data_IF_307316998066
#
_entry.id   IF_307316998066
#
_cell.length_a   1.000
_cell.length_b   1.000
_cell.length_c   1.000
_cell.angle_alpha   90.00
_cell.angle_beta   90.00
_cell.angle_gamma   90.00
#
_symmetry.space_group_name_H-M   'P 1'
#
loop_
_entity.id
_entity.type
_entity.pdbx_description
1 polymer ?
#
# COMPACT_ATOMS: atom_id res chain seq x y z
N UNK A 1 0.52 13.06 78.15
CA UNK A 1 1.01 13.04 77.43
C UNK A 1 0.43 12.47 76.18
N UNK A 2 -0.01 13.34 75.46
CA UNK A 2 -0.73 13.24 74.29
C UNK A 2 -0.38 12.91 72.95
N UNK A 3 -0.18 11.58 72.39
CA UNK A 3 0.11 11.66 71.14
C UNK A 3 -0.95 11.67 70.06
N UNK A 4 -0.49 12.58 69.39
CA UNK A 4 -1.32 12.99 68.27
C UNK A 4 -1.89 11.73 67.33
N UNK A 5 -2.99 11.89 67.07
CA UNK A 5 -3.81 10.83 65.95
C UNK A 5 -3.56 10.95 64.39
N UNK A 6 -3.01 12.75 64.21
CA UNK A 6 -2.83 12.54 63.21
C UNK A 6 -2.44 12.26 61.96
N UNK A 7 -0.83 11.70 62.83
CA UNK A 7 0.09 10.81 61.82
C UNK A 7 -0.32 9.38 61.58
N UNK A 8 -1.14 8.48 61.75
CA UNK A 8 -1.89 7.47 61.84
C UNK A 8 -2.47 7.66 60.16
N UNK A 9 -3.49 8.85 60.23
CA UNK A 9 -4.47 9.18 59.14
C UNK A 9 -3.18 9.36 58.05
N UNK A 10 -2.28 9.89 58.25
CA UNK A 10 -1.55 10.43 56.91
C UNK A 10 -0.59 9.50 56.30
N UNK A 11 -0.38 8.39 57.25
CA UNK A 11 0.22 7.09 56.61
C UNK A 11 -0.57 5.95 55.95
N UNK A 12 -1.82 6.33 56.59
CA UNK A 12 -3.25 5.64 55.53
C UNK A 12 -3.53 6.11 54.23
N UNK A 13 -3.40 7.80 54.62
CA UNK A 13 -3.81 8.29 53.02
C UNK A 13 -2.88 7.88 51.73
N UNK A 14 -1.41 8.12 52.37
CA UNK A 14 -0.97 7.78 51.23
C UNK A 14 -0.24 6.26 50.39
N UNK A 15 -0.65 5.06 51.40
CA UNK A 15 -0.89 3.98 51.26
C UNK A 15 -2.19 3.46 50.28
N UNK A 16 -3.50 4.41 50.22
CA UNK A 16 -4.47 4.59 49.48
C UNK A 16 -4.01 5.11 48.12
N UNK A 17 -3.60 6.16 48.48
CA UNK A 17 -3.34 6.80 47.27
C UNK A 17 -2.23 6.44 45.77
N UNK A 18 -1.30 5.44 46.85
CA UNK A 18 -0.48 4.75 45.62
C UNK A 18 -1.10 3.40 45.04
N UNK A 19 -2.08 2.75 45.81
CA UNK A 19 -2.76 1.32 45.42
C UNK A 19 -4.01 2.36 44.17
N UNK A 20 -4.54 3.40 44.56
CA UNK A 20 -5.03 4.48 43.17
C UNK A 20 -4.82 4.50 42.26
N UNK A 21 -3.61 4.91 42.22
CA UNK A 21 -2.55 5.62 41.28
C UNK A 21 -1.77 4.26 40.10
N UNK A 22 -1.88 2.83 41.01
CA UNK A 22 -1.71 1.66 40.71
C UNK A 22 -2.59 1.12 39.59
N UNK A 23 -3.92 1.49 39.83
CA UNK A 23 -5.13 0.68 39.80
C UNK A 23 -4.72 1.74 38.08
N UNK A 24 -5.25 2.88 38.26
CA UNK A 24 -5.36 4.07 36.85
C UNK A 24 -3.78 3.45 36.10
N UNK A 25 -2.66 3.48 36.74
CA UNK A 25 -1.72 2.86 35.48
C UNK A 25 -2.29 1.59 34.82
N UNK A 26 -2.15 0.89 35.74
CA UNK A 26 -2.88 -0.84 34.69
C UNK A 26 -4.07 -0.46 33.99
N UNK A 27 -5.20 0.36 34.42
CA UNK A 27 -6.40 0.10 33.40
C UNK A 27 -5.79 1.12 32.31
N UNK A 28 -5.07 2.45 32.51
CA UNK A 28 -4.02 2.59 31.25
C UNK A 28 -3.37 1.95 30.47
N UNK A 29 -2.68 1.44 30.85
CA UNK A 29 -1.57 0.16 29.76
C UNK A 29 -2.46 -0.95 29.29
N UNK A 30 -3.56 -1.51 29.78
CA UNK A 30 -4.52 -2.01 29.20
C UNK A 30 -5.32 -1.57 28.18
N UNK A 31 -5.75 -0.37 28.17
CA UNK A 31 -6.09 0.46 27.56
C UNK A 31 -5.50 1.02 25.73
N UNK A 32 -3.95 1.30 26.54
CA UNK A 32 -3.19 1.77 25.17
C UNK A 32 -2.56 0.45 24.62
N UNK A 33 -2.71 -0.66 25.22
CA UNK A 33 -2.03 -1.96 24.90
C UNK A 33 -3.30 -2.31 23.81
N UNK A 34 -4.14 -2.23 24.35
CA UNK A 34 -5.52 -2.59 23.42
C UNK A 34 -5.35 -1.96 22.11
N UNK A 35 -5.79 -0.53 22.02
CA UNK A 35 -5.38 0.46 21.22
C UNK A 35 -4.41 -0.13 19.85
N UNK A 36 -3.12 -0.12 20.84
CA UNK A 36 -1.83 -0.15 19.86
C UNK A 36 -2.13 -2.28 19.05
N UNK A 37 -2.45 -3.23 19.83
CA UNK A 37 -2.53 -4.39 19.17
C UNK A 37 -4.19 -4.36 18.27
N UNK A 38 -4.93 -3.69 18.45
CA UNK A 38 -5.90 -3.36 16.98
C UNK A 38 -5.20 -2.62 15.98
N UNK A 39 -4.05 -1.35 16.21
CA UNK A 39 -3.71 -1.14 14.89
C UNK A 39 -2.31 -2.05 14.25
N UNK A 40 -1.80 -2.18 15.31
CA UNK A 40 -0.55 -3.58 14.60
C UNK A 40 -0.99 -4.94 13.68
N UNK A 41 -2.22 -5.41 14.53
CA UNK A 41 -3.33 -6.22 13.46
C UNK A 41 -4.01 -5.75 12.50
N UNK A 42 -4.90 -4.76 12.60
CA UNK A 42 -4.98 -4.11 11.36
C UNK A 42 -4.20 -3.58 10.05
N UNK A 43 -3.09 -2.89 10.40
CA UNK A 43 -1.85 -2.98 9.94
C UNK A 43 -1.41 -4.29 9.00
N UNK A 44 -0.74 -5.46 9.83
CA UNK A 44 -0.56 -6.56 9.57
C UNK A 44 -1.70 -7.17 7.95
N UNK A 45 -3.15 -7.21 8.39
CA UNK A 45 -4.00 -7.49 7.95
C UNK A 45 -4.07 -6.72 6.55
N UNK A 46 -4.02 -5.27 6.50
CA UNK A 46 -3.86 -4.59 5.16
C UNK A 46 -2.64 -5.21 4.55
N UNK A 47 -1.54 -5.41 4.80
CA UNK A 47 -0.33 -6.09 4.27
C UNK A 47 -0.13 -7.29 3.50
N UNK A 48 -0.49 -8.32 4.65
CA UNK A 48 -0.39 -9.45 4.34
C UNK A 48 -1.54 -9.96 2.87
N UNK A 49 -2.69 -9.62 3.04
CA UNK A 49 -3.80 -9.79 1.98
C UNK A 49 -4.08 -8.71 1.45
N UNK A 50 -4.63 -7.65 1.70
CA UNK A 50 -4.99 -6.37 0.39
C UNK A 50 -3.56 -6.02 -0.26
N UNK A 51 -3.05 -5.51 0.23
CA UNK A 51 -1.73 -5.11 -0.73
C UNK A 51 -0.92 -6.42 -1.50
N UNK A 52 -0.67 -7.55 -0.83
CA UNK A 52 -0.38 -8.40 -1.49
C UNK A 52 -1.38 -9.08 -2.51
N UNK A 53 -3.07 -8.82 -2.58
CA UNK A 53 -3.75 -9.20 -3.58
C UNK A 53 -3.99 -7.81 -5.04
N UNK A 54 -3.39 -6.59 -4.27
CA UNK A 54 -3.19 -5.85 -4.80
C UNK A 54 -1.90 -5.93 -6.13
N UNK A 55 -1.08 -6.56 -5.40
CA UNK A 55 0.15 -6.87 -6.32
C UNK A 55 0.16 -7.91 -7.43
N UNK A 56 -0.77 -8.46 -7.34
CA UNK A 56 -0.78 -10.08 -8.72
C UNK A 56 -1.88 -9.42 -8.97
N UNK A 57 -2.87 -8.15 -9.22
CA UNK A 57 -4.08 -8.12 -10.06
C UNK A 57 -4.07 -7.28 -10.79
N UNK A 58 -2.96 -6.95 -11.88
CA UNK A 58 -2.98 -6.16 -12.91
C UNK A 58 -2.71 -7.24 -14.37
N UNK A 59 -3.48 -7.31 -15.24
CA UNK A 59 -3.44 -8.33 -16.50
C UNK A 59 -3.35 -7.50 -17.52
N UNK A 60 -2.40 -8.14 -18.47
CA UNK A 60 -2.33 -8.29 -19.70
C UNK A 60 -3.51 -8.68 -20.51
N UNK A 61 -4.02 -7.77 -21.23
CA UNK A 61 -5.70 -8.24 -22.23
C UNK A 61 -5.02 -8.47 -23.88
N UNK A 62 -4.77 -7.64 -23.93
CA UNK A 62 -4.07 -7.36 -25.50
C UNK A 62 -3.13 -6.53 -25.66
N UNK A 63 -2.24 -6.26 -26.53
CA UNK A 63 -1.46 -5.51 -27.03
C UNK A 63 -1.49 -5.34 -28.87
N UNK A 64 -0.66 -4.19 -29.11
CA UNK A 64 -0.44 -3.77 -30.17
C UNK A 64 1.05 -2.82 -30.50
N UNK A 65 1.46 -2.80 -31.60
CA UNK A 65 3.17 -1.78 -31.97
C UNK A 65 2.82 -1.18 -33.13
N UNK A 66 3.30 -0.19 -33.06
CA UNK A 66 3.54 0.70 -34.66
C UNK A 66 4.89 1.58 -34.54
N UNK A 67 5.00 2.17 -35.52
CA UNK A 67 6.11 2.37 -35.81
C UNK A 67 6.39 4.03 -34.25
N UNK A 68 5.33 4.18 -33.86
CA UNK A 68 5.58 5.50 -32.99
C UNK A 68 4.73 5.21 -31.93
N UNK A 69 3.96 3.95 -31.20
CA UNK A 69 3.50 3.60 -30.56
C UNK A 69 3.29 2.12 -29.97
N UNK A 70 3.45 1.97 -28.58
CA UNK A 70 2.64 0.73 -28.48
C UNK A 70 1.33 0.95 -27.81
N UNK A 71 0.85 0.11 -27.71
CA UNK A 71 -0.66 -0.21 -27.14
C UNK A 71 -1.34 -1.12 -26.51
N UNK A 72 -1.16 -0.81 -25.13
CA UNK A 72 -1.46 -2.03 -24.20
C UNK A 72 -2.99 -1.57 -24.10
N UNK A 73 -3.64 -3.00 -23.49
CA UNK A 73 -5.02 -2.94 -22.62
C UNK A 73 -4.65 -3.65 -21.49
N UNK A 74 -4.98 -3.24 -20.19
CA UNK A 74 -4.47 -3.20 -19.10
C UNK A 74 -5.87 -3.56 -18.17
N UNK A 75 -5.74 -4.79 -17.62
CA UNK A 75 -6.96 -4.80 -16.70
C UNK A 75 -6.39 -4.87 -15.38
N UNK A 76 -7.32 -4.41 -14.73
CA UNK A 76 -7.11 -4.10 -13.36
C UNK A 76 -8.23 -5.21 -12.43
N UNK A 77 -8.02 -6.53 -12.19
CA UNK A 77 -8.36 -7.34 -11.16
C UNK A 77 -8.68 -7.00 -9.88
N UNK A 78 -7.93 -6.07 -9.11
CA UNK A 78 -7.86 -5.91 -7.76
C UNK A 78 -8.91 -5.01 -7.10
N UNK A 79 -8.97 -4.53 -6.04
CA UNK A 79 -10.06 -4.19 -5.12
C UNK A 79 -9.53 -2.79 -5.30
N UNK A 80 -8.72 -1.69 -5.51
CA UNK A 80 -8.76 -0.18 -5.38
C UNK A 80 -8.27 -0.22 -6.88
N UNK A 81 -8.63 0.73 -7.39
CA UNK A 81 -8.12 1.48 -8.52
C UNK A 81 -6.50 1.43 -8.76
N UNK A 82 -6.29 1.63 -9.92
CA UNK A 82 -4.25 1.38 -10.10
C UNK A 82 -4.26 2.97 -11.07
N UNK A 83 -2.96 3.47 -10.75
CA UNK A 83 -2.49 4.76 -11.77
C UNK A 83 -1.33 4.22 -12.32
N UNK A 84 -0.92 3.93 -13.78
CA UNK A 84 0.15 3.82 -14.38
C UNK A 84 1.10 5.18 -14.07
N UNK A 85 2.31 4.99 -13.47
CA UNK A 85 3.23 6.09 -12.73
C UNK A 85 4.20 6.01 -13.86
N UNK A 86 5.08 5.14 -14.54
CA UNK A 86 5.88 5.12 -15.28
C UNK A 86 5.63 3.64 -16.32
N UNK A 87 6.17 3.76 -17.30
CA UNK A 87 6.42 2.69 -18.25
C UNK A 87 8.14 2.84 -18.97
N UNK A 88 8.24 1.81 -19.05
CA UNK A 88 9.73 1.36 -19.30
C UNK A 88 10.02 0.58 -20.73
N UNK A 89 10.92 0.51 -21.41
CA UNK A 89 10.78 0.04 -23.14
C UNK A 89 12.35 -0.69 -23.36
N UNK A 90 12.45 -1.70 -22.94
CA UNK A 90 14.13 -2.47 -22.90
C UNK A 90 14.75 -1.27 -21.83
N UNK A 91 14.02 -1.71 -20.41
CA UNK A 91 14.54 -0.76 -19.74
C UNK A 91 15.22 0.70 -20.14
N UNK A 92 14.91 1.23 -20.60
CA UNK A 92 14.64 3.29 -21.12
C UNK A 92 13.51 3.04 -20.69
N UNK A 93 13.11 4.52 -19.67
CA UNK A 93 12.34 5.42 -19.27
C UNK A 93 11.32 5.69 -21.06
N UNK A 94 10.07 5.24 -20.96
CA UNK A 94 9.30 5.42 -21.92
C UNK A 94 8.39 6.81 -21.84
N UNK A 95 7.82 7.29 -22.90
CA UNK A 95 6.73 8.59 -22.88
C UNK A 95 4.91 7.93 -22.56
N UNK A 96 4.57 8.30 -21.59
CA UNK A 96 3.12 7.66 -21.97
C UNK A 96 2.31 9.02 -22.38
N UNK A 97 1.43 8.53 -23.16
CA UNK A 97 0.70 9.85 -23.89
C UNK A 97 0.02 10.48 -22.88
N UNK A 98 -0.81 9.74 -22.29
CA UNK A 98 -1.80 10.10 -20.79
C UNK A 98 -1.48 9.47 -19.50
N UNK A 99 -2.03 10.25 -18.51
CA UNK A 99 -2.36 9.86 -17.06
C UNK A 99 -3.34 8.63 -17.37
N UNK A 100 -3.25 7.33 -17.22
CA UNK A 100 -3.94 6.22 -17.18
C UNK A 100 -4.05 5.65 -15.78
N UNK A 101 -5.51 5.94 -15.33
CA UNK A 101 -6.12 5.45 -14.35
C UNK A 101 -7.23 4.45 -14.49
N UNK A 102 -6.91 3.36 -14.00
CA UNK A 102 -7.58 1.85 -14.20
C UNK A 102 -8.21 1.67 -12.61
N UNK A 103 -9.47 2.18 -12.96
CA UNK A 103 -10.78 1.90 -11.95
C UNK A 103 -10.74 0.42 -11.69
N UNK A 104 -11.16 -0.15 -10.43
CA UNK A 104 -11.52 -1.54 -10.12
C UNK A 104 -12.14 -2.41 -11.25
N UNK A 105 -11.84 -3.73 -11.23
CA UNK A 105 -12.61 -3.96 -12.50
C UNK A 105 -12.89 -3.97 -13.78
N UNK A 106 -12.06 -2.77 -14.03
CA UNK A 106 -11.84 -2.46 -15.62
C UNK A 106 -10.69 -2.38 -16.22
N UNK A 107 -10.69 -2.55 -17.56
CA UNK A 107 -9.61 -2.74 -18.38
C UNK A 107 -9.50 -1.06 -19.44
N UNK A 108 -7.92 -0.69 -19.35
CA UNK A 108 -8.09 0.33 -20.10
C UNK A 108 -6.43 0.66 -20.72
N UNK A 109 -6.55 1.06 -21.21
CA UNK A 109 -5.99 1.63 -22.91
C UNK A 109 -4.62 2.38 -22.34
N UNK A 110 -3.25 1.44 -22.14
CA UNK A 110 -2.15 2.54 -22.14
C UNK A 110 -1.43 2.38 -23.44
N UNK A 111 -0.78 3.72 -23.59
CA UNK A 111 -0.24 4.20 -24.92
C UNK A 111 1.48 4.68 -24.45
N UNK A 112 2.10 4.36 -25.10
CA UNK A 112 3.58 4.37 -25.00
C UNK A 112 3.89 4.91 -26.53
N UNK A 113 4.67 5.91 -26.19
CA UNK A 113 4.80 6.97 -27.14
C UNK A 113 6.80 6.53 -27.33
N UNK A 114 7.26 6.58 -28.82
CA UNK A 114 8.48 6.05 -28.87
C UNK A 114 9.08 5.74 -30.29
N UNK A 115 10.23 5.11 -30.76
CA UNK A 115 10.21 5.06 -32.53
C UNK A 115 10.87 3.79 -32.20
N UNK A 116 9.72 3.16 -33.16
CA UNK A 116 10.02 1.60 -33.16
C UNK A 116 10.13 1.23 -34.36
N UNK A 117 10.71 0.16 -34.58
CA UNK A 117 11.63 -0.58 -35.71
C UNK A 117 10.82 -2.35 -35.69
N UNK A 118 10.21 -2.72 -37.38
CA UNK A 118 9.91 -3.62 -37.62
C UNK A 118 10.93 -4.57 -37.59
N UNK A 119 10.11 -6.09 -36.98
CA UNK A 119 10.98 -6.76 -36.65
C UNK A 119 12.09 -6.95 -35.32
N UNK A 120 11.90 -6.05 -34.58
CA UNK A 120 12.76 -5.65 -33.37
C UNK A 120 11.27 -6.30 -32.33
N UNK A 121 11.89 -7.20 -31.55
CA UNK A 121 11.30 -7.52 -29.84
C UNK A 121 11.55 -6.44 -28.68
N UNK A 122 10.31 -5.54 -28.31
CA UNK A 122 10.87 -4.76 -27.51
C UNK A 122 10.14 -5.36 -26.10
N UNK A 123 10.84 -5.43 -24.78
CA UNK A 123 10.44 -5.66 -23.19
C UNK A 123 10.23 -4.44 -22.63
N UNK A 124 8.51 -4.33 -22.94
CA UNK A 124 7.71 -3.34 -22.05
C UNK A 124 7.51 -3.62 -20.35
N UNK A 125 7.92 -2.45 -19.53
CA UNK A 125 7.00 -2.53 -18.10
C UNK A 125 6.60 -1.76 -18.01
N UNK A 126 5.22 -1.40 -17.05
CA UNK A 126 4.15 -0.40 -16.49
C UNK A 126 4.11 -0.88 -15.11
N UNK A 127 4.09 0.68 -14.32
CA UNK A 127 4.72 0.62 -12.91
C UNK A 127 3.65 1.13 -12.66
N UNK A 128 2.89 0.78 -11.70
CA UNK A 128 1.94 1.12 -10.88
C UNK A 128 2.22 2.28 -9.54
N UNK A 129 1.33 2.64 -9.01
CA UNK A 129 1.38 3.31 -8.37
C UNK A 129 1.48 3.20 -6.54
N UNK A 130 1.43 1.84 -6.52
CA UNK A 130 1.65 0.92 -5.56
C UNK A 130 3.24 -0.03 -5.64
N UNK A 131 3.75 0.57 -6.80
CA UNK A 131 5.37 -0.02 -6.75
C UNK A 131 4.93 -1.38 -7.37
N UNK A 132 4.34 -1.48 -7.87
CA UNK A 132 4.36 -3.31 -8.68
C UNK A 132 4.29 -2.51 -10.32
N UNK A 133 4.38 -3.87 -10.35
CA UNK A 133 5.20 -3.79 -12.04
C UNK A 133 4.21 -4.80 -12.73
N UNK A 134 4.07 -5.02 -14.29
CA UNK A 134 3.89 -5.88 -15.00
C UNK A 134 4.55 -5.90 -16.11
N UNK A 135 5.66 -6.61 -16.68
CA UNK A 135 6.55 -7.20 -17.58
C UNK A 135 5.62 -7.71 -18.64
N UNK A 136 6.23 -7.45 -20.17
CA UNK A 136 5.60 -8.04 -21.29
C UNK A 136 6.39 -7.69 -22.58
N UNK A 137 6.45 -8.71 -23.46
CA UNK A 137 7.26 -8.37 -24.91
C UNK A 137 6.49 -7.89 -26.00
N UNK A 138 6.28 -7.18 -26.98
CA UNK A 138 5.50 -6.80 -27.55
C UNK A 138 6.59 -7.39 -29.11
N UNK A 139 6.46 -8.10 -30.55
CA UNK A 139 7.33 -7.87 -31.38
C UNK A 139 6.76 -6.93 -32.82
N UNK A 140 7.57 -6.15 -33.23
CA UNK A 140 6.98 -5.64 -34.10
C UNK A 140 6.94 -5.97 -35.57
N UNK A 141 5.92 -6.36 -35.91
CA UNK A 141 5.67 -7.41 -37.29
C UNK A 141 5.46 -6.57 -38.23
#
# INVERSE_FOLDING_TARGET
>A
MKTHPQKKLLKNKKASSMGIIMLVLVLTTMVGGYFFYNRVSTSIEYMTTKFNTEMTSILLKSLSINASCITSYIANTGIWAIKIVNAYVNQHIGTLKQLVEIPKNAVEQVYILGQFVKGITYTVELVNNFGNSISFEVTYN
#
